data_IF_115736865496
#
_entry.id   IF_115736865496
#
_cell.length_a   1.000
_cell.length_b   1.000
_cell.length_c   1.000
_cell.angle_alpha   90.00
_cell.angle_beta   90.00
_cell.angle_gamma   90.00
#
_symmetry.space_group_name_H-M   'P 1'
#
loop_
_entity.id
_entity.type
_entity.pdbx_description
1 polymer ?
2 polymer ?
3 non-polymer ?
4 water ?
#
loop_
_entity_poly.entity_id
_entity_poly.type
_entity_poly.pdbx_seq_one_letter_code
_entity_poly.pdbx_strand_id
1 'polydeoxyribonucleotide' '(DT)(DA)(DT)(DT)(DA)(DT)(DA)(DG)(DA)(DT)(DC)(DT)(DA)(DT)(DA)(DA)' ?
#
# COMPACT_ATOMS: atom_id res chain seq x y z
N UNK C 1 -3.25 -4.40 25.80
CA UNK C 1 -4.39 -3.73 25.08
C UNK C 1 -5.53 -4.73 24.94
N UNK C 2 -6.71 -4.24 24.56
CA UNK C 2 -7.83 -5.15 24.34
C UNK C 2 -7.76 -5.56 22.86
N UNK C 3 -8.41 -6.67 22.52
CA UNK C 3 -8.42 -7.10 21.13
C UNK C 3 -9.77 -7.54 20.62
N UNK C 4 -10.00 -7.24 19.35
CA UNK C 4 -11.19 -7.69 18.64
C UNK C 4 -10.66 -8.56 17.53
N UNK C 5 -11.40 -9.61 17.18
CA UNK C 5 -10.92 -10.54 16.20
C UNK C 5 -11.99 -10.81 15.17
N UNK C 6 -11.53 -11.07 13.94
CA UNK C 6 -12.45 -11.50 12.88
C UNK C 6 -11.67 -12.58 12.14
N UNK C 7 -12.32 -13.74 12.01
CA UNK C 7 -11.77 -14.89 11.35
C UNK C 7 -12.31 -15.11 9.96
N UNK C 8 -11.42 -15.48 9.06
CA UNK C 8 -11.78 -15.74 7.66
C UNK C 8 -11.35 -17.15 7.33
N UNK C 9 -12.13 -17.81 6.48
CA UNK C 9 -11.85 -19.19 6.10
C UNK C 9 -11.55 -20.10 7.29
N UNK C 10 -12.35 -19.87 8.34
CA UNK C 10 -12.31 -20.68 9.55
C UNK C 10 -10.95 -20.73 10.26
N UNK C 11 -10.25 -19.60 10.24
CA UNK C 11 -8.96 -19.54 10.93
C UNK C 11 -9.11 -19.98 12.41
N UNK C 12 -10.27 -19.72 13.02
CA UNK C 12 -10.53 -20.13 14.42
C UNK C 12 -10.45 -21.64 14.64
N UNK C 13 -10.82 -22.41 13.61
CA UNK C 13 -10.81 -23.87 13.72
C UNK C 13 -9.47 -24.48 13.38
N UNK C 14 -8.64 -23.69 12.74
CA UNK C 14 -7.35 -24.12 12.25
C UNK C 14 -6.16 -23.69 13.12
N UNK C 15 -6.26 -22.49 13.68
CA UNK C 15 -5.21 -21.92 14.51
C UNK C 15 -4.96 -22.76 15.76
N UNK C 16 -3.70 -23.14 15.95
CA UNK C 16 -3.27 -23.92 17.12
C UNK C 16 -3.54 -23.08 18.34
N UNK C 17 -4.26 -23.63 19.32
CA UNK C 17 -4.59 -22.90 20.54
C UNK C 17 -3.37 -22.35 21.30
N UNK C 18 -2.29 -23.11 21.32
CA UNK C 18 -1.09 -22.67 22.05
C UNK C 18 -0.39 -21.55 21.30
N UNK C 19 -0.37 -21.64 19.97
CA UNK C 19 0.28 -20.57 19.22
C UNK C 19 -0.56 -19.31 19.39
N UNK C 20 -1.88 -19.45 19.34
CA UNK C 20 -2.70 -18.28 19.55
C UNK C 20 -2.52 -17.74 20.96
N UNK C 21 -2.38 -18.62 21.95
CA UNK C 21 -2.26 -18.09 23.29
C UNK C 21 -1.00 -17.23 23.44
N UNK C 22 0.07 -17.62 22.77
CA UNK C 22 1.33 -16.84 22.84
C UNK C 22 1.15 -15.45 22.22
N UNK C 23 0.40 -15.36 21.14
CA UNK C 23 0.15 -14.05 20.51
C UNK C 23 -0.82 -13.24 21.38
N UNK C 24 -1.89 -13.89 21.84
CA UNK C 24 -2.88 -13.18 22.60
C UNK C 24 -2.37 -12.58 23.90
N UNK C 25 -1.62 -13.39 24.63
CA UNK C 25 -1.10 -12.91 25.92
C UNK C 25 -0.17 -11.74 25.73
N UNK C 26 0.59 -11.77 24.64
CA UNK C 26 1.50 -10.66 24.35
C UNK C 26 0.72 -9.38 24.08
N UNK C 27 -0.31 -9.47 23.26
CA UNK C 27 -1.11 -8.32 22.94
C UNK C 27 -1.93 -7.81 24.11
N UNK C 28 -2.44 -8.72 24.94
CA UNK C 28 -3.22 -8.30 26.11
C UNK C 28 -2.36 -7.57 27.16
N UNK C 29 -1.12 -8.04 27.33
CA UNK C 29 -0.15 -7.46 28.28
C UNK C 29 0.35 -6.07 27.83
N UNK C 30 0.50 -5.90 26.53
CA UNK C 30 1.01 -4.66 25.97
C UNK C 30 0.23 -3.36 26.19
N UNK C 31 0.87 -2.32 26.74
CA UNK C 31 0.16 -1.06 26.93
C UNK C 31 0.08 -0.36 25.55
N UNK C 32 -0.84 0.57 25.41
CA UNK C 32 -0.92 1.37 24.19
C UNK C 32 0.39 2.20 24.13
N UNK C 33 1.07 2.17 22.96
CA UNK C 33 2.30 2.96 22.75
C UNK C 33 1.94 4.19 21.93
N UNK C 34 2.39 5.36 22.40
CA UNK C 34 2.14 6.61 21.71
C UNK C 34 3.45 7.39 21.50
N UNK C 35 3.36 8.38 20.61
CA UNK C 35 4.51 9.23 20.30
C UNK C 35 3.94 10.54 19.76
N UNK C 36 4.81 11.54 19.60
CA UNK C 36 4.38 12.82 19.05
C UNK C 36 4.28 12.82 17.52
N UNK C 37 3.18 13.37 17.03
CA UNK C 37 3.01 13.55 15.60
C UNK C 37 3.89 14.72 15.09
N UNK C 38 4.24 14.67 13.81
CA UNK C 38 4.95 15.82 13.19
C UNK C 38 4.10 16.31 11.99
N UNK C 39 2.81 15.97 11.96
CA UNK C 39 1.91 16.38 10.88
C UNK C 39 1.57 17.85 11.05
N UNK C 40 1.51 18.59 9.96
CA UNK C 40 1.22 20.02 10.06
C UNK C 40 -0.03 20.33 10.88
N UNK C 41 0.09 21.34 11.72
CA UNK C 41 -1.06 21.74 12.55
C UNK C 41 -1.40 20.80 13.69
N UNK C 42 -0.72 19.67 13.81
CA UNK C 42 -0.93 18.82 14.98
C UNK C 42 0.42 18.35 15.52
N UNK C 43 1.43 19.19 15.34
CA UNK C 43 2.75 18.86 15.80
C UNK C 43 2.75 18.71 17.32
N UNK C 44 3.22 17.55 17.80
CA UNK C 44 3.26 17.31 19.21
C UNK C 44 2.08 16.54 19.75
N UNK C 45 1.01 16.48 18.97
CA UNK C 45 -0.18 15.73 19.42
C UNK C 45 0.15 14.25 19.51
N UNK C 46 -0.46 13.54 20.44
CA UNK C 46 -0.16 12.12 20.60
C UNK C 46 -0.89 11.24 19.62
N UNK C 47 -0.15 10.29 19.07
CA UNK C 47 -0.72 9.34 18.10
C UNK C 47 -0.17 7.97 18.41
N UNK C 48 -0.88 6.98 17.90
CA UNK C 48 -0.44 5.59 18.01
C UNK C 48 0.99 5.47 17.47
N UNK C 49 1.88 4.79 18.20
CA UNK C 49 3.27 4.66 17.77
C UNK C 49 3.54 3.28 17.19
N UNK C 50 3.65 3.19 15.87
CA UNK C 50 3.92 1.87 15.27
C UNK C 50 5.30 1.32 15.54
N UNK C 51 6.28 2.22 15.75
CA UNK C 51 7.63 1.77 16.00
C UNK C 51 7.73 1.08 17.33
N UNK C 52 7.20 1.75 18.36
CA UNK C 52 7.24 1.14 19.69
C UNK C 52 6.39 -0.13 19.75
N UNK C 53 5.23 -0.09 19.10
CA UNK C 53 4.37 -1.28 19.12
C UNK C 53 5.05 -2.48 18.42
N UNK C 54 5.63 -2.25 17.25
CA UNK C 54 6.31 -3.30 16.55
C UNK C 54 7.48 -3.87 17.36
N UNK C 55 8.23 -2.98 18.01
CA UNK C 55 9.36 -3.46 18.80
C UNK C 55 8.90 -4.26 20.00
N UNK C 56 7.78 -3.85 20.59
CA UNK C 56 7.27 -4.54 21.78
C UNK C 56 6.90 -5.98 21.40
N UNK C 57 6.19 -6.10 20.30
CA UNK C 57 5.77 -7.40 19.86
C UNK C 57 6.95 -8.30 19.53
N UNK C 58 7.96 -7.77 18.84
CA UNK C 58 9.17 -8.51 18.49
C UNK C 58 9.86 -9.00 19.78
N UNK C 59 10.03 -8.08 20.74
CA UNK C 59 10.72 -8.42 21.99
C UNK C 59 10.01 -9.49 22.80
N UNK C 60 8.69 -9.60 22.64
CA UNK C 60 7.90 -10.60 23.35
C UNK C 60 7.83 -11.95 22.64
N UNK C 61 7.70 -11.89 21.32
CA UNK C 61 7.55 -13.12 20.55
C UNK C 61 8.82 -13.89 20.25
N UNK C 62 9.95 -13.20 20.02
CA UNK C 62 11.16 -13.92 19.73
C UNK C 62 11.55 -14.86 20.88
N UNK C 63 11.48 -14.41 22.14
CA UNK C 63 11.82 -15.32 23.26
C UNK C 63 10.84 -16.51 23.34
N UNK C 64 9.65 -16.35 22.76
CA UNK C 64 8.64 -17.41 22.76
C UNK C 64 8.81 -18.36 21.59
N UNK C 65 9.95 -18.23 20.92
CA UNK C 65 10.31 -19.06 19.81
C UNK C 65 9.62 -18.78 18.46
N UNK C 66 9.11 -17.56 18.30
CA UNK C 66 8.55 -17.18 17.00
C UNK C 66 9.77 -16.64 16.24
N UNK C 67 9.94 -17.03 14.99
CA UNK C 67 11.08 -16.52 14.24
C UNK C 67 10.66 -15.19 13.63
N UNK C 68 11.59 -14.24 13.59
CA UNK C 68 11.32 -12.90 13.07
C UNK C 68 11.95 -12.78 11.70
N UNK C 69 11.30 -11.99 10.83
CA UNK C 69 11.83 -11.75 9.49
C UNK C 69 12.31 -12.97 8.72
N UNK C 70 11.42 -13.92 8.62
CA UNK C 70 11.70 -15.13 7.90
C UNK C 70 11.79 -14.77 6.43
N UNK C 71 12.86 -15.22 5.74
CA UNK C 71 12.95 -14.90 4.31
C UNK C 71 11.89 -15.60 3.48
N UNK C 72 11.46 -14.97 2.40
CA UNK C 72 10.48 -15.59 1.52
C UNK C 72 11.32 -16.32 0.46
N UNK C 73 10.92 -17.53 0.06
CA UNK C 73 11.63 -18.32 -0.96
C UNK C 73 11.81 -17.65 -2.33
N UNK C 74 12.92 -17.93 -2.99
CA UNK C 74 13.23 -17.37 -4.32
C UNK C 74 12.10 -17.39 -5.33
N UNK C 75 11.37 -18.48 -5.39
CA UNK C 75 10.28 -18.60 -6.36
C UNK C 75 9.16 -17.61 -6.12
N UNK C 76 9.18 -16.96 -4.96
CA UNK C 76 8.16 -15.95 -4.70
C UNK C 76 8.86 -14.62 -4.35
N UNK C 77 10.09 -14.45 -4.78
CA UNK C 77 10.80 -13.21 -4.43
C UNK C 77 10.15 -11.91 -4.91
N UNK C 78 9.36 -11.99 -5.97
CA UNK C 78 8.67 -10.78 -6.45
C UNK C 78 7.51 -10.42 -5.50
N UNK C 79 7.20 -11.32 -4.54
CA UNK C 79 6.14 -11.01 -3.55
C UNK C 79 6.74 -10.38 -2.32
N UNK C 80 8.07 -10.42 -2.21
CA UNK C 80 8.70 -9.77 -1.07
C UNK C 80 9.93 -10.49 -0.61
N UNK C 81 10.63 -9.89 0.37
CA UNK C 81 11.86 -10.45 0.94
C UNK C 81 11.64 -11.26 2.19
N UNK C 82 10.69 -10.85 3.04
CA UNK C 82 10.41 -11.58 4.25
C UNK C 82 9.06 -11.33 4.88
N UNK C 83 8.76 -12.13 5.91
CA UNK C 83 7.49 -12.11 6.65
C UNK C 83 7.80 -11.77 8.10
N UNK C 84 6.94 -10.98 8.74
CA UNK C 84 7.25 -10.55 10.11
C UNK C 84 7.60 -11.64 11.12
N UNK C 85 6.73 -12.63 11.28
CA UNK C 85 7.03 -13.72 12.23
C UNK C 85 6.42 -14.98 11.72
N UNK C 86 6.97 -16.08 12.20
CA UNK C 86 6.42 -17.38 11.86
C UNK C 86 6.82 -18.37 12.94
N UNK C 87 5.96 -19.35 13.18
CA UNK C 87 6.27 -20.41 14.12
C UNK C 87 5.46 -21.57 13.56
N UNK C 88 6.09 -22.73 13.38
CA UNK C 88 5.46 -23.92 12.79
C UNK C 88 4.70 -23.59 11.49
N UNK C 89 3.37 -23.71 11.53
CA UNK C 89 2.52 -23.50 10.35
C UNK C 89 1.81 -22.15 10.29
N UNK C 90 2.20 -21.24 11.18
CA UNK C 90 1.53 -19.96 11.27
C UNK C 90 2.41 -18.75 10.96
N UNK C 91 1.93 -17.88 10.10
CA UNK C 91 2.63 -16.65 9.70
C UNK C 91 1.91 -15.48 10.41
N UNK C 92 2.65 -14.44 10.78
CA UNK C 92 2.05 -13.28 11.43
C UNK C 92 2.60 -12.04 10.74
N UNK C 93 1.74 -11.09 10.42
CA UNK C 93 2.18 -9.81 9.85
C UNK C 93 1.62 -8.75 10.81
N UNK C 94 2.45 -7.81 11.23
CA UNK C 94 2.00 -6.73 12.09
C UNK C 94 1.98 -5.58 11.13
N UNK C 95 0.79 -5.02 10.89
CA UNK C 95 0.70 -4.06 9.82
C UNK C 95 0.10 -2.73 10.18
N UNK C 96 0.99 -1.75 10.43
CA UNK C 96 0.58 -0.39 10.76
C UNK C 96 1.04 0.62 9.70
N UNK C 97 1.54 0.12 8.56
CA UNK C 97 1.94 1.04 7.49
C UNK C 97 0.72 1.45 6.64
N UNK C 98 0.89 1.99 5.43
CA UNK C 98 -0.32 2.48 4.76
C UNK C 98 -1.27 1.38 4.31
N UNK C 99 -2.56 1.76 4.24
CA UNK C 99 -3.62 0.79 3.97
C UNK C 99 -3.45 -0.19 2.82
N UNK C 100 -2.81 0.20 1.69
CA UNK C 100 -2.73 -0.84 0.68
C UNK C 100 -1.98 -2.06 1.10
N UNK C 101 -1.14 -1.95 2.16
CA UNK C 101 -0.39 -3.14 2.58
C UNK C 101 -1.31 -4.25 3.05
N UNK C 102 -2.55 -3.92 3.45
CA UNK C 102 -3.47 -5.02 3.85
C UNK C 102 -3.71 -5.97 2.68
N UNK C 103 -4.03 -5.41 1.52
CA UNK C 103 -4.31 -6.28 0.36
C UNK C 103 -3.04 -6.91 -0.19
N UNK C 104 -1.92 -6.20 -0.13
CA UNK C 104 -0.68 -6.80 -0.52
C UNK C 104 -0.38 -8.02 0.40
N UNK C 105 -0.57 -7.83 1.71
CA UNK C 105 -0.26 -8.90 2.65
C UNK C 105 -1.25 -10.05 2.51
N UNK C 106 -2.51 -9.72 2.25
CA UNK C 106 -3.55 -10.77 2.08
C UNK C 106 -3.28 -11.59 0.83
N UNK C 107 -3.08 -10.91 -0.29
CA UNK C 107 -2.86 -11.62 -1.52
C UNK C 107 -1.55 -12.45 -1.48
N UNK C 108 -0.45 -11.89 -0.97
CA UNK C 108 0.72 -12.75 -0.99
C UNK C 108 0.55 -13.96 -0.06
N UNK C 109 -0.17 -13.82 1.05
CA UNK C 109 -0.42 -14.94 1.96
C UNK C 109 -1.26 -15.98 1.25
N UNK C 110 -2.18 -15.52 0.40
CA UNK C 110 -3.00 -16.45 -0.37
C UNK C 110 -2.08 -17.26 -1.27
N UNK C 111 -1.15 -16.59 -1.94
CA UNK C 111 -0.26 -17.31 -2.85
C UNK C 111 0.66 -18.25 -2.05
N UNK C 112 1.20 -17.80 -0.93
CA UNK C 112 2.03 -18.74 -0.15
C UNK C 112 1.22 -19.99 0.19
N UNK C 113 -0.03 -19.80 0.63
CA UNK C 113 -0.88 -20.93 0.99
C UNK C 113 -1.16 -21.86 -0.18
N UNK C 114 -1.44 -21.31 -1.36
CA UNK C 114 -1.73 -22.17 -2.52
C UNK C 114 -0.59 -23.06 -2.90
N UNK C 115 0.61 -22.53 -2.79
CA UNK C 115 1.83 -23.26 -3.14
C UNK C 115 2.34 -24.09 -1.98
N UNK C 116 1.78 -23.88 -0.80
CA UNK C 116 2.17 -24.59 0.42
C UNK C 116 3.54 -24.22 0.98
N UNK C 117 3.80 -22.92 1.03
CA UNK C 117 5.05 -22.39 1.57
C UNK C 117 5.40 -22.87 2.98
N UNK C 118 6.64 -23.29 3.17
CA UNK C 118 7.08 -23.71 4.50
C UNK C 118 7.15 -22.43 5.29
N UNK C 119 6.79 -22.45 6.56
CA UNK C 119 6.92 -21.21 7.30
C UNK C 119 8.09 -21.42 8.23
N UNK C 120 7.96 -22.39 9.14
CA UNK C 120 9.01 -22.71 10.10
C UNK C 120 9.05 -24.23 10.09
N UNK C 121 9.67 -24.76 9.04
CA UNK C 121 9.76 -26.21 8.83
C UNK C 121 8.36 -26.81 8.97
N UNK C 122 7.45 -26.37 8.09
CA UNK C 122 6.06 -26.84 8.12
C UNK C 122 5.29 -26.00 7.07
N UNK C 123 4.36 -26.62 6.36
CA UNK C 123 3.61 -25.84 5.38
C UNK C 123 2.71 -24.86 6.10
N UNK C 124 2.54 -23.66 5.52
CA UNK C 124 1.69 -22.62 6.12
C UNK C 124 0.23 -23.03 6.14
N UNK C 125 -0.42 -22.89 7.28
CA UNK C 125 -1.84 -23.23 7.34
C UNK C 125 -2.71 -22.02 7.68
N UNK C 126 -2.13 -21.00 8.28
CA UNK C 126 -2.94 -19.86 8.68
C UNK C 126 -2.08 -18.61 8.86
N UNK C 127 -2.70 -17.45 8.64
CA UNK C 127 -2.03 -16.17 8.80
C UNK C 127 -2.77 -15.33 9.81
N UNK C 128 -2.02 -14.59 10.61
CA UNK C 128 -2.59 -13.68 11.58
C UNK C 128 -2.12 -12.29 11.14
N UNK C 129 -3.05 -11.34 11.01
CA UNK C 129 -2.69 -9.97 10.63
C UNK C 129 -3.14 -9.08 11.78
N UNK C 130 -2.17 -8.39 12.37
CA UNK C 130 -2.40 -7.52 13.54
C UNK C 130 -2.48 -6.08 13.08
N UNK C 131 -3.54 -5.39 13.52
CA UNK C 131 -3.82 -4.01 13.15
C UNK C 131 -4.30 -3.23 14.35
N UNK C 132 -4.33 -1.91 14.24
CA UNK C 132 -4.81 -1.04 15.32
C UNK C 132 -6.21 -0.53 14.94
N UNK C 133 -7.04 -0.32 15.96
CA UNK C 133 -8.38 0.16 15.72
C UNK C 133 -8.41 1.60 15.23
N UNK C 134 -9.48 1.96 14.53
CA UNK C 134 -9.74 3.28 14.04
C UNK C 134 -9.73 4.32 15.18
N UNK C 135 -10.12 3.89 16.38
CA UNK C 135 -10.23 4.87 17.47
C UNK C 135 -9.01 5.67 17.79
N UNK C 136 -7.85 5.14 17.45
CA UNK C 136 -6.65 5.88 17.79
C UNK C 136 -6.18 6.85 16.74
N UNK C 137 -5.83 8.07 17.16
CA UNK C 137 -5.30 9.02 16.17
C UNK C 137 -4.00 8.37 15.73
N UNK C 138 -3.64 8.58 14.46
CA UNK C 138 -2.47 7.91 13.92
C UNK C 138 -2.06 8.64 12.66
N UNK C 139 -0.90 8.28 12.14
CA UNK C 139 -0.49 8.83 10.88
C UNK C 139 -1.59 8.66 9.80
N UNK C 140 -1.71 9.64 8.93
CA UNK C 140 -2.68 9.54 7.85
C UNK C 140 -2.43 8.31 7.00
N UNK C 141 -3.50 7.64 6.61
CA UNK C 141 -3.47 6.49 5.73
C UNK C 141 -2.88 5.24 6.32
N UNK C 142 -2.49 5.28 7.61
CA UNK C 142 -2.10 4.02 8.21
C UNK C 142 -3.33 3.10 8.31
N UNK C 143 -3.10 1.84 8.03
CA UNK C 143 -4.16 0.85 8.07
C UNK C 143 -4.85 0.82 9.42
N UNK C 144 -6.16 0.58 9.43
CA UNK C 144 -6.83 0.38 10.72
C UNK C 144 -7.73 -0.85 10.59
N UNK C 145 -8.03 -1.46 11.74
CA UNK C 145 -8.80 -2.70 11.82
C UNK C 145 -10.14 -2.70 11.09
N UNK C 146 -10.97 -1.69 11.29
CA UNK C 146 -12.31 -1.71 10.67
C UNK C 146 -12.24 -1.68 9.14
N UNK C 147 -11.24 -0.98 8.63
CA UNK C 147 -11.01 -0.88 7.18
C UNK C 147 -10.55 -2.27 6.69
N UNK C 148 -9.67 -2.92 7.41
CA UNK C 148 -9.23 -4.25 6.98
C UNK C 148 -10.43 -5.22 7.05
N UNK C 149 -11.26 -5.09 8.09
CA UNK C 149 -12.42 -5.94 8.24
C UNK C 149 -13.35 -5.81 7.07
N UNK C 150 -13.65 -4.57 6.72
CA UNK C 150 -14.59 -4.32 5.61
C UNK C 150 -14.00 -4.83 4.27
N UNK C 151 -12.71 -4.66 4.06
CA UNK C 151 -12.13 -5.14 2.81
C UNK C 151 -12.10 -6.66 2.77
N UNK C 152 -11.63 -7.30 3.83
CA UNK C 152 -11.61 -8.75 3.80
C UNK C 152 -13.02 -9.36 3.75
N UNK C 153 -13.96 -8.71 4.39
CA UNK C 153 -15.36 -9.20 4.38
C UNK C 153 -15.83 -9.21 2.92
N UNK C 154 -15.52 -8.15 2.16
CA UNK C 154 -15.91 -8.10 0.73
C UNK C 154 -15.20 -9.18 -0.07
N UNK C 155 -13.89 -9.36 0.13
CA UNK C 155 -13.19 -10.40 -0.59
C UNK C 155 -13.81 -11.78 -0.28
N UNK C 156 -14.16 -12.02 0.99
CA UNK C 156 -14.75 -13.32 1.36
C UNK C 156 -16.09 -13.54 0.67
N UNK C 157 -16.89 -12.49 0.57
CA UNK C 157 -18.18 -12.61 -0.08
C UNK C 157 -18.01 -13.07 -1.51
N UNK C 158 -16.94 -12.63 -2.14
CA UNK C 158 -16.71 -12.99 -3.51
C UNK C 158 -15.71 -14.13 -3.73
N UNK C 159 -15.41 -14.88 -2.68
CA UNK C 159 -14.54 -16.02 -2.76
C UNK C 159 -13.18 -15.76 -3.37
N UNK C 160 -12.64 -14.59 -3.09
CA UNK C 160 -11.35 -14.24 -3.65
C UNK C 160 -10.17 -15.02 -3.04
N UNK C 161 -10.22 -15.32 -1.75
CA UNK C 161 -9.12 -16.05 -1.13
C UNK C 161 -9.60 -17.17 -0.23
N UNK C 162 -8.83 -18.26 -0.16
CA UNK C 162 -9.16 -19.41 0.68
C UNK C 162 -8.27 -19.56 1.89
N UNK C 163 -7.18 -18.79 1.98
CA UNK C 163 -6.29 -18.95 3.12
C UNK C 163 -6.94 -18.48 4.42
N UNK C 164 -6.79 -19.27 5.49
CA UNK C 164 -7.37 -18.89 6.77
C UNK C 164 -6.58 -17.68 7.28
N UNK C 165 -7.31 -16.66 7.70
CA UNK C 165 -6.72 -15.44 8.25
C UNK C 165 -7.45 -15.01 9.49
N UNK C 166 -6.70 -14.84 10.58
CA UNK C 166 -7.26 -14.30 11.80
C UNK C 166 -6.84 -12.80 11.77
N UNK C 167 -7.80 -11.89 11.63
CA UNK C 167 -7.51 -10.45 11.63
C UNK C 167 -7.70 -9.98 13.08
N UNK C 168 -6.70 -9.29 13.64
CA UNK C 168 -6.72 -8.83 15.03
C UNK C 168 -6.73 -7.32 15.05
N UNK C 169 -7.56 -6.72 15.89
CA UNK C 169 -7.60 -5.28 16.01
C UNK C 169 -7.27 -4.95 17.45
N UNK C 170 -6.27 -4.09 17.63
CA UNK C 170 -5.84 -3.64 18.98
C UNK C 170 -6.71 -2.47 19.32
N UNK C 171 -7.37 -2.54 20.49
CA UNK C 171 -8.22 -1.44 20.89
C UNK C 171 -8.13 -1.19 22.40
N UNK C 172 -8.83 -0.17 22.85
CA UNK C 172 -8.91 0.14 24.31
C UNK C 172 -10.26 0.79 24.61
N UNK C 173 -10.68 0.82 25.88
CA UNK C 173 -11.92 1.52 26.17
C UNK C 173 -11.63 3.02 26.12
N UNK C 174 -12.64 3.79 25.72
CA UNK C 174 -12.58 5.24 25.72
C UNK C 174 -12.83 5.74 27.15
N UNK C 175 -12.40 6.96 27.43
CA UNK C 175 -12.66 7.59 28.72
C UNK C 175 -12.45 6.66 29.94
N UNK C 176 -11.33 5.96 29.90
CA UNK C 176 -10.92 5.03 30.95
C UNK C 176 -9.46 5.27 31.29
N UNK C 177 -9.16 5.30 32.57
CA UNK C 177 -7.76 5.52 33.01
C UNK C 177 -6.97 4.28 32.63
N UNK C 178 -5.91 4.47 31.84
CA UNK C 178 -5.09 3.38 31.41
C UNK C 178 -3.60 3.77 31.48
N UNK C 179 -2.74 2.77 31.45
CA UNK C 179 -1.30 3.03 31.43
C UNK C 179 -0.94 3.10 29.94
N UNK C 180 0.00 3.96 29.63
CA UNK C 180 0.38 4.16 28.23
C UNK C 180 1.91 4.27 28.16
N UNK C 181 2.56 3.67 27.16
CA UNK C 181 4.02 3.87 27.04
C UNK C 181 4.20 5.02 26.06
N UNK C 182 4.97 6.04 26.48
CA UNK C 182 5.18 7.23 25.66
C UNK C 182 6.65 7.24 25.30
N UNK C 183 6.95 7.27 24.01
CA UNK C 183 8.34 7.23 23.57
C UNK C 183 8.72 8.45 22.76
N UNK C 184 9.95 8.94 22.98
CA UNK C 184 10.48 10.05 22.21
C UNK C 184 11.68 9.49 21.46
N UNK C 185 11.75 9.77 20.16
CA UNK C 185 12.84 9.25 19.32
C UNK C 185 13.83 10.34 18.95
N UNK C 186 15.01 9.94 18.45
CA UNK C 186 16.03 10.94 18.15
C UNK C 186 15.71 11.93 17.00
N UNK C 187 14.72 11.65 16.17
CA UNK C 187 14.35 12.58 15.11
C UNK C 187 12.83 12.58 15.09
N UNK C 188 12.27 13.64 14.52
CA UNK C 188 10.82 13.84 14.50
C UNK C 188 10.04 12.92 13.63
N UNK C 189 10.74 12.32 12.67
CA UNK C 189 10.10 11.39 11.72
C UNK C 189 11.03 10.21 11.49
N UNK C 190 10.41 9.03 11.38
CA UNK C 190 11.05 7.77 11.00
C UNK C 190 12.02 7.13 11.94
N UNK C 191 12.57 7.88 12.88
CA UNK C 191 13.57 7.29 13.77
C UNK C 191 13.04 6.16 14.63
N UNK C 192 13.90 5.16 14.84
CA UNK C 192 13.58 4.03 15.75
C UNK C 192 14.54 4.08 16.93
N UNK C 193 15.34 5.14 17.00
CA UNK C 193 16.31 5.34 18.08
C UNK C 193 15.64 6.06 19.24
N UNK C 194 15.48 5.35 20.35
CA UNK C 194 14.81 5.92 21.51
C UNK C 194 15.66 6.92 22.28
N UNK C 195 15.11 8.10 22.56
CA UNK C 195 15.80 9.05 23.44
C UNK C 195 15.19 8.97 24.85
N UNK C 196 13.90 8.68 24.96
CA UNK C 196 13.29 8.52 26.29
C UNK C 196 12.03 7.73 26.14
N UNK C 197 11.79 6.83 27.08
CA UNK C 197 10.55 6.05 27.07
C UNK C 197 10.06 5.99 28.53
N UNK C 198 8.77 6.18 28.76
CA UNK C 198 8.26 6.09 30.14
C UNK C 198 6.83 5.57 30.08
N UNK C 199 6.38 4.95 31.17
CA UNK C 199 5.00 4.50 31.26
C UNK C 199 4.32 5.60 32.10
N UNK C 200 3.22 6.14 31.60
CA UNK C 200 2.48 7.22 32.21
C UNK C 200 1.01 6.88 32.24
N UNK C 201 0.24 7.68 32.99
CA UNK C 201 -1.21 7.49 33.04
C UNK C 201 -1.81 8.31 31.91
N UNK C 202 -2.92 7.83 31.36
CA UNK C 202 -3.59 8.58 30.32
C UNK C 202 -4.96 8.03 30.00
N UNK C 203 -5.56 8.57 28.96
CA UNK C 203 -6.90 8.10 28.56
C UNK C 203 -7.14 8.46 27.12
N UNK C 204 -8.14 7.84 26.51
CA UNK C 204 -8.48 8.25 25.14
C UNK C 204 -9.82 9.01 25.26
N UNK C 205 -9.78 10.31 24.98
CA UNK C 205 -10.95 11.22 24.99
C UNK C 205 -11.88 10.84 23.83
N UNK C 206 -13.17 10.69 24.09
CA UNK C 206 -14.14 10.37 23.00
C UNK C 206 -14.67 11.71 22.47
N UNK C 207 -14.36 12.01 21.22
CA UNK C 207 -14.76 13.29 20.65
C UNK C 207 -16.01 13.20 19.82
N UNK C 208 -16.65 12.04 19.81
CA UNK C 208 -17.86 11.92 19.01
C UNK C 208 -18.98 12.81 19.50
N UNK C 209 -19.82 13.22 18.56
CA UNK C 209 -20.99 14.05 18.85
C UNK C 209 -22.17 13.26 18.31
N UNK C 210 -23.39 13.79 18.48
CA UNK C 210 -24.49 12.99 17.95
C UNK C 210 -24.49 12.93 16.44
N UNK C 211 -23.78 13.85 15.78
CA UNK C 211 -23.77 13.85 14.31
C UNK C 211 -22.57 13.15 13.67
N UNK C 212 -21.60 12.68 14.46
CA UNK C 212 -20.47 12.00 13.87
C UNK C 212 -21.02 10.59 13.72
N UNK C 213 -20.22 9.56 13.77
CA UNK C 213 -20.84 8.26 13.67
C UNK C 213 -20.25 7.61 14.87
N UNK C 214 -18.95 7.49 14.73
CA UNK C 214 -18.10 6.90 15.69
C UNK C 214 -16.95 6.92 14.72
N UNK C 215 -17.06 7.76 13.68
CA UNK C 215 -15.90 7.81 12.78
C UNK C 215 -15.02 8.92 13.27
N UNK C 216 -15.34 9.37 14.47
CA UNK C 216 -14.51 10.38 14.97
C UNK C 216 -13.47 9.66 15.81
N UNK C 217 -12.22 9.97 15.53
CA UNK C 217 -11.14 9.37 16.26
C UNK C 217 -10.98 10.03 17.61
N UNK C 218 -10.46 9.27 18.56
CA UNK C 218 -10.25 9.81 19.88
C UNK C 218 -9.04 10.72 20.00
N UNK C 219 -8.88 11.35 21.17
CA UNK C 219 -7.74 12.20 21.42
C UNK C 219 -7.02 11.54 22.60
N UNK C 220 -5.73 11.32 22.47
CA UNK C 220 -4.99 10.68 23.56
C UNK C 220 -4.41 11.76 24.48
N UNK C 221 -4.55 11.59 25.80
CA UNK C 221 -3.97 12.57 26.72
C UNK C 221 -3.20 11.75 27.76
N UNK C 222 -2.08 12.29 28.23
CA UNK C 222 -1.34 11.56 29.28
C UNK C 222 -1.06 12.59 30.38
N UNK C 223 -0.76 12.09 31.56
CA UNK C 223 -0.54 12.97 32.70
C UNK C 223 0.82 12.81 33.31
N UNK D 1 6.51 9.05 -24.27
CA UNK D 1 7.40 7.99 -23.71
C UNK D 1 7.13 6.72 -24.50
N UNK D 2 7.99 5.74 -24.37
CA UNK D 2 7.71 4.46 -25.03
C UNK D 2 6.90 3.65 -24.02
N UNK D 3 6.26 2.59 -24.51
CA UNK D 3 5.46 1.78 -23.63
C UNK D 3 5.60 0.30 -23.93
N UNK D 4 5.35 -0.49 -22.88
CA UNK D 4 5.31 -1.96 -22.97
C UNK D 4 3.97 -2.30 -22.31
N UNK D 5 3.31 -3.32 -22.82
CA UNK D 5 2.00 -3.73 -22.34
C UNK D 5 1.96 -5.20 -21.98
N UNK D 6 1.25 -5.53 -20.90
CA UNK D 6 1.01 -6.93 -20.54
C UNK D 6 -0.48 -7.01 -20.21
N UNK D 7 -1.18 -7.95 -20.86
CA UNK D 7 -2.59 -8.08 -20.66
C UNK D 7 -2.96 -9.32 -19.87
N UNK D 8 -4.00 -9.15 -19.04
CA UNK D 8 -4.54 -10.24 -18.20
C UNK D 8 -6.03 -10.38 -18.46
N UNK D 9 -6.52 -11.63 -18.36
CA UNK D 9 -7.92 -11.95 -18.56
C UNK D 9 -8.49 -11.38 -19.85
N UNK D 10 -7.71 -11.52 -20.89
CA UNK D 10 -8.10 -11.14 -22.24
C UNK D 10 -8.37 -9.65 -22.45
N UNK D 11 -7.68 -8.80 -21.68
CA UNK D 11 -7.89 -7.35 -21.84
C UNK D 11 -7.57 -6.92 -23.28
N UNK D 12 -6.69 -7.64 -23.98
CA UNK D 12 -6.35 -7.26 -25.35
C UNK D 12 -7.55 -7.26 -26.25
N UNK D 13 -8.44 -8.21 -26.04
CA UNK D 13 -9.61 -8.22 -26.90
C UNK D 13 -10.82 -7.55 -26.28
N UNK D 14 -10.85 -7.41 -24.95
CA UNK D 14 -11.99 -6.81 -24.30
C UNK D 14 -11.91 -5.29 -24.27
N UNK D 15 -10.70 -4.76 -24.12
CA UNK D 15 -10.54 -3.30 -24.08
C UNK D 15 -10.96 -2.64 -25.40
N UNK D 16 -11.82 -1.61 -25.31
CA UNK D 16 -12.29 -0.88 -26.51
C UNK D 16 -11.07 -0.27 -27.20
N UNK D 17 -10.85 -0.56 -28.49
CA UNK D 17 -9.70 -0.02 -29.21
C UNK D 17 -9.61 1.49 -29.22
N UNK D 18 -10.75 2.15 -29.34
CA UNK D 18 -10.77 3.60 -29.40
C UNK D 18 -10.37 4.18 -28.05
N UNK D 19 -10.92 3.61 -26.96
CA UNK D 19 -10.49 4.13 -25.65
C UNK D 19 -9.01 3.89 -25.40
N UNK D 20 -8.51 2.71 -25.78
CA UNK D 20 -7.08 2.49 -25.65
C UNK D 20 -6.31 3.52 -26.47
N UNK D 21 -6.75 3.86 -27.69
CA UNK D 21 -6.04 4.82 -28.53
C UNK D 21 -5.88 6.15 -27.82
N UNK D 22 -6.92 6.55 -27.06
CA UNK D 22 -6.91 7.84 -26.37
C UNK D 22 -5.86 7.81 -25.25
N UNK D 23 -5.70 6.68 -24.59
CA UNK D 23 -4.71 6.57 -23.51
C UNK D 23 -3.31 6.45 -24.14
N UNK D 24 -3.18 5.59 -25.13
CA UNK D 24 -1.90 5.37 -25.75
C UNK D 24 -1.31 6.62 -26.39
N UNK D 25 -2.13 7.38 -27.09
CA UNK D 25 -1.59 8.57 -27.75
C UNK D 25 -1.05 9.54 -26.72
N UNK D 26 -1.69 9.61 -25.56
CA UNK D 26 -1.22 10.49 -24.51
C UNK D 26 0.13 10.05 -23.96
N UNK D 27 0.26 8.75 -23.68
CA UNK D 27 1.51 8.25 -23.14
C UNK D 27 2.65 8.33 -24.11
N UNK D 28 2.38 8.11 -25.39
CA UNK D 28 3.44 8.13 -26.38
C UNK D 28 3.96 9.53 -26.60
N UNK D 29 3.11 10.55 -26.51
CA UNK D 29 3.60 11.91 -26.77
C UNK D 29 4.26 12.55 -25.56
N UNK D 30 3.99 11.97 -24.40
CA UNK D 30 4.50 12.54 -23.15
C UNK D 30 6.02 12.46 -22.91
N UNK D 31 6.65 13.61 -22.60
CA UNK D 31 8.09 13.54 -22.32
C UNK D 31 8.27 12.89 -20.93
N UNK D 32 9.47 12.38 -20.69
CA UNK D 32 9.83 11.80 -19.37
C UNK D 32 9.92 13.00 -18.41
N UNK D 33 9.26 12.89 -17.25
CA UNK D 33 9.30 13.97 -16.25
C UNK D 33 10.25 13.57 -15.14
N UNK D 34 11.15 14.49 -14.75
CA UNK D 34 12.10 14.20 -13.71
C UNK D 34 12.16 15.36 -12.72
N UNK D 35 12.69 15.03 -11.53
CA UNK D 35 12.87 16.04 -10.47
C UNK D 35 14.01 15.55 -9.60
N UNK D 36 14.38 16.41 -8.65
CA UNK D 36 15.47 16.05 -7.75
C UNK D 36 15.06 15.16 -6.58
N UNK D 37 15.85 14.13 -6.30
CA UNK D 37 15.62 13.32 -5.11
C UNK D 37 15.99 14.13 -3.86
N UNK D 38 15.31 13.83 -2.76
CA UNK D 38 15.73 14.41 -1.49
C UNK D 38 16.14 13.28 -0.55
N UNK D 39 16.40 12.10 -1.10
CA UNK D 39 16.85 10.94 -0.29
C UNK D 39 18.29 11.21 0.23
N UNK D 40 18.52 10.87 1.49
CA UNK D 40 19.80 11.22 2.14
C UNK D 40 21.06 10.95 1.39
N UNK D 41 21.21 9.81 0.78
CA UNK D 41 22.51 9.62 0.11
C UNK D 41 22.63 10.16 -1.31
N UNK D 42 21.57 10.78 -1.81
CA UNK D 42 21.56 11.17 -3.21
C UNK D 42 20.78 12.41 -3.49
N UNK D 43 20.90 13.36 -2.58
CA UNK D 43 20.17 14.58 -2.74
C UNK D 43 20.56 15.26 -4.05
N UNK D 44 19.54 15.65 -4.81
CA UNK D 44 19.78 16.31 -6.07
C UNK D 44 19.87 15.38 -7.28
N UNK D 45 20.06 14.08 -7.07
CA UNK D 45 20.12 13.20 -8.24
C UNK D 45 18.75 13.21 -8.91
N UNK D 46 18.72 13.06 -10.21
CA UNK D 46 17.47 13.08 -10.95
C UNK D 46 16.72 11.72 -10.87
N UNK D 47 15.43 11.82 -10.57
CA UNK D 47 14.56 10.67 -10.46
C UNK D 47 13.26 10.89 -11.24
N UNK D 48 12.56 9.81 -11.52
CA UNK D 48 11.25 9.88 -12.15
C UNK D 48 10.34 10.78 -11.28
N UNK D 49 9.66 11.75 -11.88
CA UNK D 49 8.78 12.68 -11.12
C UNK D 49 7.32 12.25 -11.28
N UNK D 50 6.74 11.65 -10.23
CA UNK D 50 5.33 11.21 -10.33
C UNK D 50 4.35 12.36 -10.36
N UNK D 51 4.69 13.48 -9.73
CA UNK D 51 3.81 14.64 -9.70
C UNK D 51 3.63 15.20 -11.09
N UNK D 52 4.74 15.48 -11.78
CA UNK D 52 4.63 16.04 -13.13
C UNK D 52 4.00 15.07 -14.08
N UNK D 53 4.34 13.78 -13.93
CA UNK D 53 3.76 12.78 -14.83
C UNK D 53 2.24 12.70 -14.63
N UNK D 54 1.81 12.60 -13.37
CA UNK D 54 0.38 12.56 -13.10
C UNK D 54 -0.37 13.78 -13.64
N UNK D 55 0.21 14.97 -13.45
CA UNK D 55 -0.48 16.17 -13.89
C UNK D 55 -0.55 16.20 -15.40
N UNK D 56 0.50 15.76 -16.07
CA UNK D 56 0.50 15.75 -17.54
C UNK D 56 -0.61 14.86 -18.04
N UNK D 57 -0.71 13.65 -17.48
CA UNK D 57 -1.78 12.73 -17.91
C UNK D 57 -3.17 13.32 -17.64
N UNK D 58 -3.36 13.91 -16.45
CA UNK D 58 -4.64 14.54 -16.14
C UNK D 58 -5.00 15.66 -17.14
N UNK D 59 -4.03 16.52 -17.48
CA UNK D 59 -4.29 17.63 -18.40
C UNK D 59 -4.63 17.15 -19.81
N UNK D 60 -4.17 15.98 -20.19
CA UNK D 60 -4.48 15.44 -21.51
C UNK D 60 -5.75 14.65 -21.53
N UNK D 61 -6.01 13.89 -20.46
CA UNK D 61 -7.18 13.05 -20.51
C UNK D 61 -8.47 13.72 -20.16
N UNK D 62 -8.45 14.70 -19.26
CA UNK D 62 -9.72 15.33 -18.91
C UNK D 62 -10.41 15.99 -20.12
N UNK D 63 -9.67 16.69 -20.98
CA UNK D 63 -10.30 17.33 -22.15
C UNK D 63 -10.79 16.28 -23.16
N UNK D 64 -10.31 15.06 -23.02
CA UNK D 64 -10.78 13.97 -23.90
C UNK D 64 -11.98 13.23 -23.26
N UNK D 65 -12.56 13.82 -22.24
CA UNK D 65 -13.73 13.25 -21.56
C UNK D 65 -13.52 12.06 -20.69
N UNK D 66 -12.30 11.91 -20.21
CA UNK D 66 -12.02 10.90 -19.22
C UNK D 66 -12.21 11.62 -17.90
N UNK D 67 -13.21 11.23 -17.13
CA UNK D 67 -13.42 11.91 -15.84
C UNK D 67 -12.32 11.53 -14.84
N UNK D 68 -11.88 12.52 -14.07
CA UNK D 68 -10.82 12.35 -13.11
C UNK D 68 -11.40 12.27 -11.69
N UNK D 69 -10.78 11.40 -10.89
CA UNK D 69 -11.18 11.23 -9.50
C UNK D 69 -12.69 11.02 -9.37
N UNK D 70 -13.15 10.00 -10.07
CA UNK D 70 -14.56 9.61 -10.02
C UNK D 70 -14.80 9.09 -8.62
N UNK D 71 -15.84 9.55 -7.94
CA UNK D 71 -16.10 9.05 -6.59
C UNK D 71 -16.54 7.60 -6.57
N UNK D 72 -16.07 6.87 -5.57
CA UNK D 72 -16.47 5.48 -5.41
C UNK D 72 -17.80 5.53 -4.60
N UNK D 73 -18.86 4.87 -5.09
CA UNK D 73 -20.17 4.85 -4.44
C UNK D 73 -20.08 4.42 -2.99
N UNK D 74 -21.01 4.93 -2.18
CA UNK D 74 -21.01 4.64 -0.76
C UNK D 74 -20.95 3.15 -0.42
N UNK D 75 -21.64 2.31 -1.21
CA UNK D 75 -21.69 0.85 -0.98
C UNK D 75 -20.33 0.20 -1.04
N UNK D 76 -19.35 0.90 -1.64
CA UNK D 76 -18.01 0.34 -1.75
C UNK D 76 -17.01 1.28 -1.13
N UNK D 77 -17.44 2.19 -0.26
CA UNK D 77 -16.53 3.16 0.31
C UNK D 77 -15.37 2.60 1.14
N UNK D 78 -15.51 1.36 1.59
CA UNK D 78 -14.43 0.76 2.33
C UNK D 78 -13.26 0.43 1.35
N UNK D 79 -13.53 0.49 0.04
CA UNK D 79 -12.47 0.26 -0.97
C UNK D 79 -11.76 1.54 -1.36
N UNK D 80 -12.31 2.68 -0.94
CA UNK D 80 -11.68 3.95 -1.26
C UNK D 80 -12.65 5.08 -1.53
N UNK D 81 -12.08 6.25 -1.79
CA UNK D 81 -12.87 7.42 -2.06
C UNK D 81 -13.00 7.69 -3.55
N UNK D 82 -11.98 7.37 -4.36
CA UNK D 82 -12.12 7.68 -5.79
C UNK D 82 -11.20 6.86 -6.66
N UNK D 83 -11.43 6.94 -7.96
CA UNK D 83 -10.64 6.25 -8.96
C UNK D 83 -10.02 7.30 -9.84
N UNK D 84 -8.80 7.07 -10.32
CA UNK D 84 -8.10 8.13 -11.08
C UNK D 84 -8.83 8.66 -12.28
N UNK D 85 -9.18 7.74 -13.21
CA UNK D 85 -9.92 8.17 -14.39
C UNK D 85 -10.87 7.11 -14.81
N UNK D 86 -11.87 7.50 -15.58
CA UNK D 86 -12.78 6.52 -16.13
C UNK D 86 -13.48 7.13 -17.31
N UNK D 87 -13.81 6.29 -18.29
CA UNK D 87 -14.57 6.74 -19.44
C UNK D 87 -15.33 5.49 -19.88
N UNK D 88 -16.63 5.64 -20.10
CA UNK D 88 -17.50 4.48 -20.45
C UNK D 88 -17.32 3.40 -19.40
N UNK D 89 -16.89 2.18 -19.79
CA UNK D 89 -16.77 1.07 -18.88
C UNK D 89 -15.32 0.79 -18.52
N UNK D 90 -14.46 1.79 -18.72
CA UNK D 90 -13.05 1.56 -18.50
C UNK D 90 -12.47 2.45 -17.44
N UNK D 91 -11.78 1.82 -16.48
CA UNK D 91 -11.11 2.51 -15.36
C UNK D 91 -9.62 2.61 -15.66
N UNK D 92 -8.98 3.71 -15.25
CA UNK D 92 -7.53 3.84 -15.41
C UNK D 92 -6.93 4.25 -14.04
N UNK D 93 -5.88 3.57 -13.60
CA UNK D 93 -5.16 4.00 -12.38
C UNK D 93 -3.74 4.29 -12.84
N UNK D 94 -3.20 5.42 -12.44
CA UNK D 94 -1.82 5.80 -12.75
C UNK D 94 -1.17 5.59 -11.39
N UNK D 95 -0.25 4.64 -11.30
CA UNK D 95 0.22 4.24 -9.96
C UNK D 95 1.73 4.25 -9.77
N UNK D 96 2.19 5.33 -9.18
CA UNK D 96 3.62 5.53 -8.90
C UNK D 96 3.92 5.60 -7.41
N UNK D 97 2.90 5.33 -6.59
CA UNK D 97 3.08 5.33 -5.13
C UNK D 97 3.72 4.00 -4.71
N UNK D 98 3.68 3.63 -3.42
CA UNK D 98 4.40 2.46 -3.04
C UNK D 98 3.81 1.15 -3.52
N UNK D 99 4.72 0.20 -3.69
CA UNK D 99 4.36 -1.09 -4.33
C UNK D 99 3.09 -1.82 -3.85
N UNK D 100 2.73 -1.73 -2.55
CA UNK D 100 1.47 -2.46 -2.21
C UNK D 100 0.27 -1.91 -2.92
N UNK D 101 0.33 -0.67 -3.43
CA UNK D 101 -0.80 -0.13 -4.20
C UNK D 101 -1.11 -0.97 -5.42
N UNK D 102 -0.14 -1.73 -5.93
CA UNK D 102 -0.46 -2.55 -7.10
C UNK D 102 -1.55 -3.57 -6.75
N UNK D 103 -1.36 -4.29 -5.65
CA UNK D 103 -2.35 -5.31 -5.27
C UNK D 103 -3.62 -4.67 -4.72
N UNK D 104 -3.53 -3.50 -4.07
CA UNK D 104 -4.74 -2.82 -3.60
C UNK D 104 -5.55 -2.40 -4.83
N UNK D 105 -4.90 -1.83 -5.85
CA UNK D 105 -5.61 -1.38 -7.06
C UNK D 105 -6.18 -2.57 -7.85
N UNK D 106 -5.45 -3.67 -7.86
CA UNK D 106 -5.91 -4.87 -8.56
C UNK D 106 -7.12 -5.47 -7.87
N UNK D 107 -7.05 -5.65 -6.55
CA UNK D 107 -8.18 -6.25 -5.86
C UNK D 107 -9.40 -5.36 -5.87
N UNK D 108 -9.23 -4.05 -5.68
CA UNK D 108 -10.45 -3.28 -5.70
C UNK D 108 -11.05 -3.26 -7.13
N UNK D 109 -10.23 -3.34 -8.18
CA UNK D 109 -10.75 -3.39 -9.56
C UNK D 109 -11.51 -4.69 -9.74
N UNK D 110 -11.01 -5.78 -9.15
CA UNK D 110 -11.72 -7.07 -9.20
C UNK D 110 -13.10 -6.91 -8.53
N UNK D 111 -13.18 -6.25 -7.39
CA UNK D 111 -14.47 -6.09 -6.72
C UNK D 111 -15.36 -5.13 -7.45
N UNK D 112 -14.79 -4.08 -8.05
CA UNK D 112 -15.62 -3.16 -8.83
C UNK D 112 -16.25 -3.93 -9.98
N UNK D 113 -15.49 -4.84 -10.58
CA UNK D 113 -16.00 -5.62 -11.68
C UNK D 113 -17.09 -6.61 -11.25
N UNK D 114 -16.83 -7.35 -10.18
CA UNK D 114 -17.81 -8.36 -9.72
C UNK D 114 -19.12 -7.72 -9.30
N UNK D 115 -19.06 -6.53 -8.74
CA UNK D 115 -20.26 -5.84 -8.31
C UNK D 115 -20.82 -4.86 -9.33
N UNK D 116 -20.26 -4.86 -10.53
CA UNK D 116 -20.73 -3.95 -11.56
C UNK D 116 -20.85 -2.48 -11.20
N UNK D 117 -19.86 -1.91 -10.54
CA UNK D 117 -20.09 -0.52 -10.26
C UNK D 117 -19.93 0.39 -11.47
N UNK D 118 -20.74 1.42 -11.49
CA UNK D 118 -20.69 2.31 -12.61
C UNK D 118 -19.43 3.14 -12.60
N UNK D 119 -18.81 3.21 -13.77
CA UNK D 119 -17.60 4.00 -13.94
C UNK D 119 -18.08 5.34 -14.48
N UNK D 120 -18.48 5.34 -15.75
CA UNK D 120 -18.99 6.51 -16.43
C UNK D 120 -20.25 6.10 -17.16
N UNK D 121 -21.33 5.97 -16.38
CA UNK D 121 -22.66 5.58 -16.86
C UNK D 121 -22.72 4.17 -17.42
N UNK D 122 -21.68 3.37 -17.20
CA UNK D 122 -21.62 1.99 -17.65
C UNK D 122 -20.93 1.19 -16.57
N UNK D 123 -21.30 -0.08 -16.44
CA UNK D 123 -20.67 -0.93 -15.44
C UNK D 123 -19.21 -1.16 -15.82
N UNK D 124 -18.37 -1.28 -14.79
CA UNK D 124 -16.93 -1.47 -15.05
C UNK D 124 -16.65 -2.80 -15.76
N UNK D 125 -15.88 -2.73 -16.85
CA UNK D 125 -15.50 -3.94 -17.60
C UNK D 125 -14.00 -4.20 -17.73
N UNK D 126 -13.18 -3.17 -17.63
CA UNK D 126 -11.74 -3.37 -17.82
C UNK D 126 -10.98 -2.32 -17.08
N UNK D 127 -9.80 -2.68 -16.57
CA UNK D 127 -8.96 -1.68 -15.92
C UNK D 127 -7.61 -1.56 -16.66
N UNK D 128 -7.08 -0.33 -16.70
CA UNK D 128 -5.77 -0.06 -17.25
C UNK D 128 -4.95 0.44 -16.06
N UNK D 129 -3.78 -0.16 -15.81
CA UNK D 129 -2.93 0.30 -14.69
C UNK D 129 -1.64 0.75 -15.32
N UNK D 130 -1.31 2.03 -15.13
CA UNK D 130 -0.09 2.62 -15.72
C UNK D 130 0.99 2.72 -14.66
N UNK D 131 2.17 2.25 -15.03
CA UNK D 131 3.32 2.20 -14.12
C UNK D 131 4.57 2.65 -14.85
N UNK D 132 5.63 2.89 -14.09
CA UNK D 132 6.92 3.29 -14.66
C UNK D 132 7.90 2.09 -14.64
N UNK D 133 8.74 1.98 -15.67
CA UNK D 133 9.73 0.93 -15.70
C UNK D 133 10.80 1.03 -14.61
N UNK D 134 11.31 -0.13 -14.23
CA UNK D 134 12.43 -0.22 -13.27
C UNK D 134 13.63 0.62 -13.72
N UNK D 135 13.80 0.81 -15.02
CA UNK D 135 14.99 1.51 -15.50
C UNK D 135 15.22 2.91 -14.94
N UNK D 136 14.13 3.55 -14.51
CA UNK D 136 14.30 4.89 -13.98
C UNK D 136 14.57 4.96 -12.49
N UNK D 137 15.56 5.73 -12.09
CA UNK D 137 15.78 5.85 -10.66
C UNK D 137 14.52 6.55 -10.15
N UNK D 138 14.14 6.23 -8.92
CA UNK D 138 12.89 6.77 -8.38
C UNK D 138 12.91 6.61 -6.88
N UNK D 139 11.94 7.23 -6.22
CA UNK D 139 11.82 7.07 -4.78
C UNK D 139 11.81 5.60 -4.37
N UNK D 140 12.39 5.30 -3.22
CA UNK D 140 12.40 3.94 -2.74
C UNK D 140 10.96 3.41 -2.59
N UNK D 141 10.80 2.15 -2.98
CA UNK D 141 9.55 1.42 -2.87
C UNK D 141 8.44 1.88 -3.77
N UNK D 142 8.69 2.87 -4.61
CA UNK D 142 7.65 3.26 -5.59
C UNK D 142 7.48 2.05 -6.54
N UNK D 143 6.24 1.78 -6.91
CA UNK D 143 5.97 0.66 -7.80
C UNK D 143 6.68 0.78 -9.14
N UNK D 144 7.09 -0.35 -9.70
CA UNK D 144 7.65 -0.33 -11.05
C UNK D 144 7.02 -1.46 -11.84
N UNK D 145 7.06 -1.31 -13.15
CA UNK D 145 6.39 -2.21 -14.08
C UNK D 145 6.72 -3.66 -13.97
N UNK D 146 8.01 -3.95 -13.87
CA UNK D 146 8.39 -5.37 -13.87
C UNK D 146 7.93 -6.10 -12.61
N UNK D 147 7.88 -5.37 -11.49
CA UNK D 147 7.42 -5.91 -10.24
C UNK D 147 5.90 -6.12 -10.41
N UNK D 148 5.21 -5.16 -11.00
CA UNK D 148 3.76 -5.34 -11.20
C UNK D 148 3.50 -6.54 -12.11
N UNK D 149 4.30 -6.68 -13.17
CA UNK D 149 4.17 -7.80 -14.12
C UNK D 149 4.38 -9.12 -13.41
N UNK D 150 5.44 -9.19 -12.60
CA UNK D 150 5.73 -10.44 -11.88
C UNK D 150 4.62 -10.79 -10.90
N UNK D 151 4.09 -9.79 -10.20
CA UNK D 151 3.00 -10.07 -9.27
C UNK D 151 1.74 -10.49 -9.98
N UNK D 152 1.32 -9.75 -11.01
CA UNK D 152 0.08 -10.14 -11.70
C UNK D 152 0.26 -11.45 -12.45
N UNK D 153 1.46 -11.73 -12.96
CA UNK D 153 1.73 -13.01 -13.66
C UNK D 153 1.52 -14.15 -12.69
N UNK D 154 1.97 -13.99 -11.45
CA UNK D 154 1.81 -15.05 -10.48
C UNK D 154 0.34 -15.21 -10.11
N UNK D 155 -0.37 -14.11 -9.92
CA UNK D 155 -1.81 -14.20 -9.63
C UNK D 155 -2.52 -14.89 -10.79
N UNK D 156 -2.09 -14.62 -12.03
CA UNK D 156 -2.75 -15.27 -13.19
C UNK D 156 -2.43 -16.76 -13.25
N UNK D 157 -1.19 -17.13 -12.89
CA UNK D 157 -0.83 -18.55 -12.89
C UNK D 157 -1.71 -19.31 -11.91
N UNK D 158 -2.14 -18.65 -10.83
CA UNK D 158 -2.98 -19.32 -9.84
C UNK D 158 -4.46 -18.97 -9.98
N UNK D 159 -4.83 -18.35 -11.12
CA UNK D 159 -6.22 -18.01 -11.43
C UNK D 159 -6.90 -17.25 -10.28
N UNK D 160 -6.20 -16.27 -9.70
CA UNK D 160 -6.75 -15.52 -8.58
C UNK D 160 -7.76 -14.45 -8.93
N UNK D 161 -7.58 -13.75 -10.04
CA UNK D 161 -8.52 -12.68 -10.36
C UNK D 161 -9.06 -12.86 -11.76
N UNK D 162 -10.24 -12.30 -12.00
CA UNK D 162 -10.90 -12.45 -13.28
C UNK D 162 -11.06 -11.20 -14.09
N UNK D 163 -10.90 -10.02 -13.48
CA UNK D 163 -11.15 -8.80 -14.23
C UNK D 163 -10.07 -8.55 -15.30
N UNK D 164 -10.47 -8.09 -16.50
CA UNK D 164 -9.46 -7.82 -17.53
C UNK D 164 -8.63 -6.61 -17.09
N UNK D 165 -7.30 -6.75 -17.18
CA UNK D 165 -6.40 -5.66 -16.82
C UNK D 165 -5.33 -5.52 -17.88
N UNK D 166 -5.19 -4.29 -18.38
CA UNK D 166 -4.07 -4.01 -19.27
C UNK D 166 -3.05 -3.26 -18.38
N UNK D 167 -1.88 -3.87 -18.22
CA UNK D 167 -0.79 -3.28 -17.40
C UNK D 167 0.13 -2.56 -18.36
N UNK D 168 0.42 -1.28 -18.10
CA UNK D 168 1.26 -0.51 -19.03
C UNK D 168 2.51 -0.06 -18.31
N UNK D 169 3.65 -0.26 -18.94
CA UNK D 169 4.90 0.19 -18.39
C UNK D 169 5.47 1.32 -19.22
N UNK D 170 5.76 2.47 -18.59
CA UNK D 170 6.37 3.62 -19.26
C UNK D 170 7.90 3.39 -19.32
N UNK D 171 8.49 3.47 -20.50
CA UNK D 171 9.92 3.23 -20.62
C UNK D 171 10.54 4.18 -21.67
N UNK D 172 11.86 4.11 -21.81
CA UNK D 172 12.59 4.88 -22.83
C UNK D 172 13.73 3.99 -23.29
N UNK D 173 14.27 4.27 -24.47
CA UNK D 173 15.47 3.54 -24.88
C UNK D 173 16.60 4.15 -24.05
N UNK D 174 17.59 3.33 -23.73
CA UNK D 174 18.78 3.82 -23.02
C UNK D 174 19.75 4.48 -23.99
N UNK D 175 20.60 5.38 -23.48
CA UNK D 175 21.68 5.97 -24.26
C UNK D 175 21.28 6.69 -25.51
N UNK D 176 20.07 7.22 -25.50
CA UNK D 176 19.52 7.89 -26.64
C UNK D 176 18.97 9.25 -26.20
N UNK D 177 19.25 10.32 -26.92
CA UNK D 177 18.71 11.60 -26.51
C UNK D 177 17.19 11.60 -26.63
N UNK D 178 16.54 12.05 -25.55
CA UNK D 178 15.09 12.10 -25.49
C UNK D 178 14.60 13.40 -24.89
N UNK D 179 13.32 13.70 -25.08
CA UNK D 179 12.70 14.88 -24.49
C UNK D 179 12.39 14.64 -23.02
N UNK D 180 12.79 15.62 -22.21
CA UNK D 180 12.58 15.53 -20.76
C UNK D 180 12.04 16.83 -20.21
N UNK D 181 11.17 16.74 -19.21
CA UNK D 181 10.68 17.91 -18.52
C UNK D 181 11.31 17.76 -17.11
N UNK D 182 12.08 18.77 -16.72
CA UNK D 182 12.74 18.76 -15.42
C UNK D 182 12.13 19.86 -14.58
N UNK D 183 11.61 19.50 -13.40
CA UNK D 183 10.90 20.48 -12.59
C UNK D 183 11.44 20.63 -11.19
N UNK D 184 11.39 21.87 -10.70
CA UNK D 184 11.72 22.12 -9.32
C UNK D 184 10.41 22.60 -8.70
N UNK D 185 10.02 21.98 -7.60
CA UNK D 185 8.79 22.35 -6.93
C UNK D 185 9.11 23.27 -5.75
N UNK D 186 8.07 23.82 -5.13
CA UNK D 186 8.31 24.79 -4.07
C UNK D 186 8.94 24.25 -2.82
N UNK D 187 8.76 22.94 -2.55
CA UNK D 187 9.38 22.31 -1.39
C UNK D 187 10.04 21.05 -1.88
N UNK D 188 11.07 20.62 -1.17
CA UNK D 188 11.87 19.49 -1.60
C UNK D 188 11.19 18.15 -1.53
N UNK D 189 10.07 18.11 -0.81
CA UNK D 189 9.27 16.88 -0.72
C UNK D 189 7.80 17.23 -0.82
N UNK D 190 7.04 16.37 -1.53
CA UNK D 190 5.56 16.43 -1.61
C UNK D 190 4.89 17.53 -2.41
N UNK D 191 5.54 18.66 -2.50
CA UNK D 191 4.92 19.81 -3.16
C UNK D 191 4.50 19.54 -4.60
N UNK D 192 3.35 20.06 -5.00
CA UNK D 192 2.95 19.94 -6.40
C UNK D 192 2.99 21.35 -7.03
N UNK D 193 3.52 22.32 -6.28
CA UNK D 193 3.56 23.71 -6.77
C UNK D 193 4.85 23.90 -7.54
N UNK D 194 4.74 24.18 -8.85
CA UNK D 194 5.92 24.38 -9.67
C UNK D 194 6.65 25.72 -9.43
N UNK D 195 7.97 25.67 -9.21
CA UNK D 195 8.78 26.87 -9.02
C UNK D 195 9.54 27.10 -10.32
N UNK D 196 10.02 26.03 -10.95
CA UNK D 196 10.75 26.16 -12.21
C UNK D 196 10.55 24.91 -13.04
N UNK D 197 10.25 25.07 -14.32
CA UNK D 197 10.09 23.90 -15.16
C UNK D 197 10.83 24.14 -16.46
N UNK D 198 11.67 23.17 -16.85
CA UNK D 198 12.48 23.29 -18.06
C UNK D 198 12.19 22.12 -19.00
N UNK D 199 12.03 22.40 -20.28
CA UNK D 199 11.85 21.35 -21.29
C UNK D 199 13.24 21.29 -21.92
N UNK D 200 13.87 20.12 -21.82
CA UNK D 200 15.24 19.96 -22.30
C UNK D 200 15.40 18.60 -22.94
N UNK D 201 16.63 18.35 -23.44
CA UNK D 201 16.96 17.06 -23.95
C UNK D 201 17.80 16.40 -22.86
N UNK D 202 17.82 15.08 -22.84
CA UNK D 202 18.60 14.36 -21.87
C UNK D 202 18.66 12.90 -22.29
N UNK D 203 19.11 12.04 -21.39
CA UNK D 203 19.20 10.60 -21.72
C UNK D 203 19.28 9.79 -20.46
N UNK D 204 19.02 8.50 -20.61
CA UNK D 204 19.14 7.61 -19.49
C UNK D 204 20.39 6.77 -19.79
N UNK D 205 21.41 6.95 -18.96
CA UNK D 205 22.68 6.25 -19.13
C UNK D 205 22.62 4.89 -18.53
N UNK D 206 23.12 3.91 -19.28
CA UNK D 206 23.11 2.51 -18.89
C UNK D 206 24.51 2.04 -18.49
N UNK D 207 24.65 1.43 -17.33
CA UNK D 207 25.96 0.90 -16.97
C UNK D 207 25.92 -0.63 -17.04
N UNK D 208 24.78 -1.18 -17.47
CA UNK D 208 24.63 -2.62 -17.63
C UNK D 208 25.46 -3.13 -18.80
N UNK D 209 25.79 -4.41 -18.73
CA UNK D 209 26.56 -5.09 -19.75
C UNK D 209 25.59 -5.84 -20.67
N UNK D 215 19.70 -6.50 -13.58
CA UNK D 215 19.65 -5.25 -14.32
C UNK D 215 19.77 -4.09 -13.32
N UNK D 216 20.55 -3.09 -13.65
CA UNK D 216 20.67 -1.98 -12.73
C UNK D 216 19.85 -0.87 -13.33
N UNK D 217 19.38 0.02 -12.48
CA UNK D 217 18.64 1.16 -12.96
C UNK D 217 19.60 2.11 -13.67
N UNK D 218 19.06 2.91 -14.57
CA UNK D 218 19.91 3.87 -15.25
C UNK D 218 20.15 5.13 -14.43
N UNK D 219 20.88 6.08 -15.01
CA UNK D 219 21.12 7.39 -14.40
C UNK D 219 20.58 8.39 -15.41
N UNK D 220 19.71 9.30 -14.96
CA UNK D 220 19.15 10.30 -15.88
C UNK D 220 20.02 11.54 -15.89
N UNK D 221 20.31 12.04 -17.08
CA UNK D 221 21.08 13.29 -17.21
C UNK D 221 20.32 14.20 -18.16
N UNK D 222 20.47 15.51 -17.95
CA UNK D 222 19.85 16.46 -18.83
C UNK D 222 20.93 17.41 -19.35
N UNK D 223 20.62 18.04 -20.48
CA UNK D 223 21.57 18.93 -21.15
C UNK D 223 21.23 20.39 -21.12
X LIG E 1 4.76 -5.37 9.26
X LIG F 1 -2.73 7.13 -8.90
#
# INVERSE_FOLDING_TARGET
MKIDITDYNHADEILNPQLWKEIEETLLKMPLHVKASDQASKVGSLIFDPVGTNQYIKDELVPKHWKNNIPIPKRFDFLGTDIDFGKRDTLVEVQFSNYPFLLNNTVRSELFHKSNMDIDEEGMKVAIIITKGHMFPASNSSLYYEQAQNQLNSLAEYNVFDVPIRLVGLIEDFETDIDIVSTTYADKRYSRTITKRDTVKGKVIDTNTPNTRRRKRGTIVTY
MKIDITDYNHADEILNPQLWKEIEETLLKMPLHVKASDQASKVGSLIFDPVGTNQYIKDELVPKHWKNNIPIPKRFDFLGTDIDFGKRDTLVEVQFSNYPFLLNNTVRSELFHKSNMDIDEEGMKVAIIITKGHMFPASNSSLYYEQAQNQLNSLAEYNVFDVPIRLVGLIEDFETDIDIVSTTYADKRYSRTITKRDTVKGKVIDTNTPNTRRRKRGTIVTY
CA CA
CA CA
#
